data_IF_623756587852
#
_entry.id   IF_623756587852
#
_cell.length_a   1.000
_cell.length_b   1.000
_cell.length_c   1.000
_cell.angle_alpha   90.00
_cell.angle_beta   90.00
_cell.angle_gamma   90.00
#
_symmetry.space_group_name_H-M   'P 1'
#
loop_
_entity.id
_entity.type
_entity.pdbx_description
1 polymer ?
#
# COMPACT_ATOMS: atom_id res chain seq x y z
N UNK A 1 -45.39 -58.61 -5.23
CA UNK A 1 -44.96 -57.62 -4.63
C UNK A 1 -44.24 -57.37 -3.85
N UNK A 2 -43.26 -57.58 -3.66
CA UNK A 2 -41.58 -57.38 -2.78
C UNK A 2 -41.08 -56.39 -3.40
N UNK A 3 -39.86 -55.49 -3.39
CA UNK A 3 -39.36 -54.27 -3.56
C UNK A 3 -37.81 -54.62 -2.08
N UNK A 4 -37.01 -55.59 -3.21
CA UNK A 4 -36.06 -55.57 -1.62
C UNK A 4 -34.63 -54.84 -2.51
N UNK A 5 -33.74 -54.02 -2.00
CA UNK A 5 -32.54 -53.23 -2.61
C UNK A 5 -31.51 -53.76 -3.13
N UNK A 6 -31.08 -52.96 -4.00
CA UNK A 6 -29.40 -53.10 -4.16
C UNK A 6 -29.82 -52.01 -5.41
N UNK A 7 -28.60 -51.09 -5.32
CA UNK A 7 -27.19 -50.89 -5.42
C UNK A 7 -26.47 -49.71 -6.02
N UNK A 8 -25.56 -49.05 -5.43
CA UNK A 8 -24.53 -48.29 -6.14
C UNK A 8 -24.06 -48.09 -7.63
N UNK A 9 -24.02 -47.59 -8.67
CA UNK A 9 -22.90 -48.11 -9.70
C UNK A 9 -22.73 -46.73 -10.36
N UNK A 10 -21.64 -46.03 -9.88
CA UNK A 10 -20.74 -44.82 -10.44
C UNK A 10 -20.77 -45.27 -12.23
N UNK A 11 -20.67 -44.04 -13.13
CA UNK A 11 -19.68 -44.36 -14.10
C UNK A 11 -19.01 -42.73 -14.87
N UNK A 12 -17.65 -43.01 -14.77
CA UNK A 12 -16.75 -41.86 -15.02
C UNK A 12 -16.90 -41.30 -15.26
N UNK A 13 -16.78 -39.94 -15.77
CA UNK A 13 -15.85 -39.28 -16.65
C UNK A 13 -15.88 -37.95 -16.11
N UNK A 14 -14.22 -38.73 -15.66
CA UNK A 14 -13.38 -37.79 -14.96
C UNK A 14 -12.40 -38.03 -15.71
N UNK A 15 -11.72 -36.95 -16.16
CA UNK A 15 -10.23 -36.40 -17.28
C UNK A 15 -10.18 -35.36 -17.78
N UNK A 16 -10.90 -34.49 -17.88
CA UNK A 16 -10.28 -33.43 -18.55
C UNK A 16 -10.03 -32.40 -18.28
N UNK A 17 -9.23 -32.33 -16.99
CA UNK A 17 -8.37 -31.53 -16.11
C UNK A 17 -7.38 -31.58 -16.25
N UNK A 18 -6.23 -32.07 -16.86
CA UNK A 18 -4.95 -32.24 -16.47
C UNK A 18 -4.15 -30.53 -16.09
N UNK A 19 -4.46 -30.74 -14.98
CA UNK A 19 -3.52 -29.46 -13.95
C UNK A 19 -2.16 -29.34 -14.46
N UNK A 20 -1.96 -28.48 -15.70
CA UNK A 20 -1.16 -27.55 -16.81
C UNK A 20 -0.80 -26.68 -15.43
N UNK A 21 0.66 -26.64 -14.91
CA UNK A 21 1.57 -25.32 -14.12
C UNK A 21 1.00 -24.52 -13.61
N UNK A 22 1.11 -24.37 -12.54
CA UNK A 22 1.32 -23.46 -11.68
C UNK A 22 2.73 -22.94 -11.96
N UNK A 23 2.82 -22.31 -12.94
CA UNK A 23 4.13 -21.46 -12.95
C UNK A 23 3.82 -20.18 -11.62
N UNK A 24 4.87 -20.71 -10.44
CA UNK A 24 4.43 -19.60 -9.31
C UNK A 24 5.49 -18.47 -10.06
N UNK A 25 5.13 -17.47 -10.75
CA UNK A 25 5.83 -16.11 -10.86
C UNK A 25 6.54 -15.71 -10.39
N UNK A 26 7.09 -15.26 -9.55
CA UNK A 26 7.86 -14.25 -8.50
C UNK A 26 7.94 -13.11 -8.89
N UNK A 27 6.74 -12.02 -8.58
CA UNK A 27 6.53 -10.33 -9.08
C UNK A 27 7.93 -10.10 -8.96
N UNK A 28 8.68 -9.56 -9.66
CA UNK A 28 9.77 -8.72 -9.73
C UNK A 28 9.51 -7.12 -10.01
N UNK A 29 9.51 -6.78 -8.75
CA UNK A 29 8.88 -5.12 -9.11
C UNK A 29 10.30 -4.36 -8.94
N UNK A 30 10.61 -3.53 -9.84
CA UNK A 30 11.77 -3.10 -10.03
C UNK A 30 12.16 -1.42 -9.85
N UNK A 31 10.89 -0.61 -9.98
CA UNK A 31 10.81 0.56 -10.22
C UNK A 31 9.89 1.40 -9.79
N UNK A 32 9.89 2.17 -9.54
CA UNK A 32 8.77 4.04 -8.98
C UNK A 32 9.21 4.61 -10.12
N UNK A 33 8.52 4.48 -10.78
CA UNK A 33 8.46 5.75 -12.00
C UNK A 33 8.01 7.00 -11.33
N UNK A 34 8.48 8.43 -11.73
CA UNK A 34 8.38 9.89 -11.04
C UNK A 34 7.32 10.08 -10.40
N UNK A 35 5.84 9.32 -10.77
CA UNK A 35 4.32 9.14 -10.26
C UNK A 35 4.35 8.70 -9.31
N UNK A 36 5.68 7.76 -8.32
CA UNK A 36 4.98 6.82 -7.64
C UNK A 36 4.24 5.15 -7.60
N UNK A 37 4.41 4.85 -9.08
CA UNK A 37 3.22 3.71 -9.05
C UNK A 37 4.51 2.77 -9.07
N UNK A 38 3.90 1.31 -8.61
CA UNK A 38 4.67 0.13 -8.50
C UNK A 38 4.57 -0.29 -10.30
N UNK A 39 5.54 -0.55 -10.67
CA UNK A 39 5.43 -1.02 -12.44
C UNK A 39 6.42 -2.31 -12.37
N UNK A 40 5.63 -3.36 -12.83
CA UNK A 40 6.09 -4.64 -13.31
C UNK A 40 7.21 -4.35 -14.69
N UNK A 41 8.38 -5.38 -15.19
CA UNK A 41 8.62 -4.98 -16.10
C UNK A 41 8.40 -6.23 -17.47
N UNK A 42 7.96 -6.88 -16.62
CA UNK A 42 7.48 -7.91 -18.04
C UNK A 42 5.68 -8.34 -17.97
N UNK A 43 4.55 -7.34 -16.70
CA UNK A 43 3.23 -7.29 -16.57
C UNK A 43 2.77 -6.32 -17.68
N UNK A 44 1.68 -6.00 -16.79
CA UNK A 44 0.74 -5.22 -17.75
C UNK A 44 0.81 -3.81 -16.72
N UNK A 45 1.12 -2.65 -16.93
CA UNK A 45 1.49 -1.42 -16.22
C UNK A 45 -0.02 -0.81 -16.48
N UNK A 46 -0.65 0.29 -16.03
CA UNK A 46 -1.82 1.47 -15.63
C UNK A 46 -1.16 2.06 -17.17
N UNK A 47 -2.10 2.20 -17.62
CA UNK A 47 -2.29 2.70 -19.68
C UNK A 47 -1.71 1.81 -20.50
N UNK A 48 -1.33 1.00 -20.24
CA UNK A 48 -1.01 0.16 -21.12
C UNK A 48 -1.93 -1.12 -21.39
N UNK A 49 -1.60 -1.67 -22.56
CA UNK A 49 -2.65 -2.43 -23.56
C UNK A 49 -1.90 -3.32 -23.90
N UNK A 50 -1.69 -4.70 -23.57
CA UNK A 50 -1.53 -6.03 -24.12
C UNK A 50 -1.81 -6.77 -25.08
N UNK A 51 -1.64 -7.53 -26.08
CA UNK A 51 -2.16 -8.28 -27.12
C UNK A 51 -1.67 -9.48 -27.45
N UNK A 52 -2.21 -10.43 -26.71
CA UNK A 52 -2.24 -12.34 -25.97
C UNK A 52 -2.45 -12.80 -26.92
N UNK A 53 -1.95 -14.07 -28.28
CA UNK A 53 -2.81 -15.28 -28.09
C UNK A 53 -2.95 -15.81 -27.49
N UNK A 54 -3.89 -17.03 -27.73
CA UNK A 54 -4.83 -17.46 -27.19
C UNK A 54 -4.06 -18.75 -27.58
N UNK A 55 -3.08 -19.60 -26.99
CA UNK A 55 -2.85 -20.95 -27.17
C UNK A 55 -2.57 -21.76 -26.45
N UNK A 56 -3.63 -22.67 -27.37
CA UNK A 56 -4.04 -24.13 -27.04
C UNK A 56 -3.55 -25.21 -27.74
N UNK A 57 -2.43 -26.12 -27.42
CA UNK A 57 -1.35 -26.76 -27.82
C UNK A 57 -0.62 -26.66 -29.23
N UNK A 58 0.12 -25.46 -28.86
CA UNK A 58 0.67 -24.67 -29.58
C UNK A 58 0.15 -23.53 -31.16
N UNK A 59 -1.67 -24.26 -31.20
CA UNK A 59 -2.95 -23.36 -31.89
C UNK A 59 -2.79 -22.09 -31.67
N UNK A 60 -2.89 -21.11 -32.29
CA UNK A 60 -3.34 -19.92 -32.48
C UNK A 60 -4.69 -20.37 -32.24
N UNK A 61 -5.63 -19.90 -31.31
CA UNK A 61 -7.52 -19.74 -31.16
C UNK A 61 -7.64 -19.09 -31.07
N UNK A 62 -7.14 -17.46 -30.92
CA UNK A 62 -8.04 -16.43 -30.81
C UNK A 62 -6.85 -15.22 -30.16
N UNK A 63 -7.13 -14.21 -29.74
CA UNK A 63 -6.27 -13.36 -29.10
C UNK A 63 -7.03 -12.86 -27.68
N UNK A 64 -6.27 -12.81 -26.57
CA UNK A 64 -7.09 -11.52 -25.83
C UNK A 64 -6.19 -10.23 -25.69
N UNK A 65 -6.74 -8.88 -25.96
CA UNK A 65 -6.40 -7.77 -25.46
C UNK A 65 -6.61 -7.96 -23.85
N UNK A 66 -5.84 -7.57 -23.32
CA UNK A 66 -5.73 -6.98 -21.68
C UNK A 66 -5.44 -5.28 -21.45
N UNK A 67 -6.52 -4.61 -21.34
CA UNK A 67 -6.44 -3.24 -20.80
C UNK A 67 -6.12 -3.07 -19.28
N UNK A 68 -5.09 -2.31 -18.78
CA UNK A 68 -5.41 -1.85 -17.20
C UNK A 68 -5.37 -0.43 -17.68
N UNK A 69 -6.70 0.08 -16.82
CA UNK A 69 -7.35 1.48 -16.87
C UNK A 69 -6.73 1.90 -15.38
N UNK A 70 -7.27 3.25 -15.51
CA UNK A 70 -7.45 3.90 -13.84
C UNK A 70 -8.53 3.32 -13.04
N UNK A 71 -9.73 2.56 -13.59
CA UNK A 71 -10.92 2.44 -13.20
C UNK A 71 -10.60 0.55 -12.97
N UNK A 72 -10.52 -0.76 -14.18
CA UNK A 72 -10.73 -1.49 -14.42
C UNK A 72 -9.40 -1.93 -14.80
N UNK A 73 -9.27 -3.26 -15.14
CA UNK A 73 -8.77 -4.34 -15.76
C UNK A 73 -9.99 -4.57 -16.76
N UNK A 74 -9.47 -5.16 -18.14
CA UNK A 74 -10.32 -5.27 -19.05
C UNK A 74 -9.61 -6.23 -20.07
N UNK A 75 -10.09 -7.20 -20.27
CA UNK A 75 -9.93 -8.44 -20.93
C UNK A 75 -10.92 -9.01 -21.94
N UNK A 76 -10.82 -8.30 -23.09
CA UNK A 76 -11.21 -8.65 -24.31
C UNK A 76 -11.02 -9.47 -25.27
N UNK A 77 -11.77 -10.63 -25.56
CA UNK A 77 -11.34 -11.78 -26.54
C UNK A 77 -11.88 -11.62 -27.77
N UNK A 78 -11.31 -11.74 -28.62
CA UNK A 78 -11.24 -11.63 -30.46
C UNK A 78 -11.07 -13.28 -30.62
N UNK A 79 -11.86 -13.71 -31.29
CA UNK A 79 -11.62 -15.17 -32.22
C UNK A 79 -12.25 -14.95 -33.56
N UNK A 80 -12.46 -13.47 -33.70
CA UNK A 80 -13.14 -13.19 -35.22
C UNK A 80 -12.16 -13.71 -36.40
N UNK A 81 -12.53 -14.15 -37.48
CA UNK A 81 -11.93 -15.20 -38.52
C UNK A 81 -11.10 -16.19 -38.01
N UNK A 82 -11.45 -17.02 -37.07
CA UNK A 82 -10.55 -17.98 -36.75
C UNK A 82 -12.18 -18.95 -36.76
N UNK A 83 -11.74 -20.50 -36.62
CA UNK A 83 -12.41 -21.07 -36.89
C UNK A 83 -13.51 -21.70 -35.43
N UNK A 84 -12.91 -20.74 -34.12
CA UNK A 84 -13.07 -21.61 -33.05
C UNK A 84 -14.19 -20.31 -32.58
N UNK A 85 -14.43 -20.79 -31.63
CA UNK A 85 -15.56 -20.02 -30.57
C UNK A 85 -15.63 -20.36 -29.19
N UNK A 86 -16.06 -18.95 -28.39
CA UNK A 86 -15.94 -19.39 -27.20
C UNK A 86 -17.03 -19.98 -26.29
N UNK A 87 -16.05 -21.34 -25.52
CA UNK A 87 -17.42 -22.27 -24.77
C UNK A 87 -17.52 -22.23 -23.67
N UNK A 88 -16.23 -21.65 -22.58
CA UNK A 88 -16.03 -21.32 -21.39
C UNK A 88 -15.32 -20.36 -20.82
N UNK A 89 -15.37 -19.78 -20.01
CA UNK A 89 -13.78 -19.38 -19.42
C UNK A 89 -14.02 -18.87 -17.97
N UNK A 90 -12.78 -18.82 -17.66
CA UNK A 90 -12.90 -18.65 -15.51
C UNK A 90 -11.62 -17.00 -15.53
N UNK A 91 -11.50 -16.98 -14.94
CA UNK A 91 -10.56 -15.97 -14.92
C UNK A 91 -10.65 -15.37 -13.17
N UNK A 92 -9.45 -15.37 -12.57
CA UNK A 92 -9.01 -14.97 -11.23
C UNK A 92 -7.75 -13.70 -11.80
N UNK A 93 -8.49 -12.39 -10.73
CA UNK A 93 -7.55 -11.27 -10.79
C UNK A 93 -7.33 -11.08 -9.01
N UNK A 94 -5.84 -11.13 -8.88
CA UNK A 94 -5.65 -10.75 -7.66
C UNK A 94 -4.29 -11.18 -6.78
N UNK A 95 -3.99 -11.30 -5.45
CA UNK A 95 -2.83 -11.81 -5.30
C UNK A 95 -2.09 -12.88 -5.49
N UNK A 96 -1.04 -12.98 -6.36
CA UNK A 96 0.01 -14.16 -7.27
C UNK A 96 0.22 -15.53 -6.11
N UNK A 97 0.07 -15.03 -4.99
CA UNK A 97 0.70 -15.54 -3.58
C UNK A 97 -0.59 -16.79 -3.17
N UNK A 98 -1.80 -16.35 -3.76
CA UNK A 98 -3.24 -17.01 -3.23
C UNK A 98 -3.37 -17.12 -4.34
N UNK A 99 -3.54 -17.43 -5.58
CA UNK A 99 -4.23 -18.42 -6.65
C UNK A 99 -5.16 -19.63 -6.66
N UNK A 100 -6.32 -19.01 -6.24
CA UNK A 100 -7.07 -20.47 -6.10
C UNK A 100 -7.02 -21.41 -7.05
N UNK A 101 -7.92 -22.73 -6.69
CA UNK A 101 -8.06 -23.79 -7.95
C UNK A 101 -8.86 -22.70 -8.75
N UNK A 102 -9.13 -23.36 -10.17
CA UNK A 102 -10.11 -22.85 -11.33
C UNK A 102 -11.41 -22.70 -11.25
N UNK A 103 -11.80 -23.99 -10.49
CA UNK A 103 -13.15 -24.14 -10.07
C UNK A 103 -13.73 -22.78 -9.30
N UNK A 104 -12.91 -22.00 -8.47
CA UNK A 104 -13.64 -21.04 -7.36
C UNK A 104 -12.98 -20.06 -7.77
N UNK A 105 -12.73 -19.40 -9.10
CA UNK A 105 -12.27 -18.06 -10.08
C UNK A 105 -13.55 -17.62 -9.75
N UNK A 106 -13.40 -15.96 -9.35
CA UNK A 106 -14.62 -14.79 -9.21
C UNK A 106 -15.83 -14.94 -10.42
N UNK A 107 -14.81 -14.83 -11.62
CA UNK A 107 -15.47 -14.48 -12.61
C UNK A 107 -15.64 -15.38 -13.76
N UNK A 108 -16.71 -15.47 -14.16
CA UNK A 108 -16.73 -17.32 -15.30
C UNK A 108 -17.65 -16.68 -15.99
N UNK A 109 -18.11 -17.38 -16.78
CA UNK A 109 -18.87 -17.51 -18.16
C UNK A 109 -19.34 -18.92 -18.93
N UNK A 110 -20.26 -19.17 -19.33
CA UNK A 110 -20.77 -20.39 -20.19
C UNK A 110 -21.17 -19.83 -21.11
N UNK A 111 -20.49 -20.17 -22.72
CA UNK A 111 -21.59 -19.41 -23.42
C UNK A 111 -22.65 -20.37 -24.29
N UNK A 112 -23.23 -20.01 -25.12
CA UNK A 112 -24.00 -20.91 -25.90
C UNK A 112 -23.57 -21.02 -27.46
N UNK A 113 -23.52 -22.76 -27.85
CA UNK A 113 -22.87 -23.06 -29.30
C UNK A 113 -23.77 -22.33 -30.40
N UNK A 114 -25.26 -21.71 -30.08
CA UNK A 114 -25.21 -21.19 -31.19
C UNK A 114 -26.33 -19.94 -30.45
N UNK A 115 -26.12 -18.49 -30.66
CA UNK A 115 -25.12 -18.11 -31.96
C UNK A 115 -23.92 -18.71 -31.22
N UNK A 116 -23.09 -18.98 -32.36
CA UNK A 116 -21.50 -19.02 -31.59
C UNK A 116 -20.87 -17.07 -31.19
N UNK A 117 -20.39 -16.85 -29.87
CA UNK A 117 -19.75 -16.19 -29.65
C UNK A 117 -18.06 -16.26 -30.01
N UNK A 118 -18.23 -15.19 -30.44
CA UNK A 118 -16.47 -14.94 -31.08
C UNK A 118 -15.36 -14.17 -30.49
N UNK A 119 -16.44 -13.35 -29.58
CA UNK A 119 -16.03 -11.69 -29.47
C UNK A 119 -16.65 -11.86 -27.79
N UNK A 120 -15.91 -11.73 -26.95
CA UNK A 120 -16.36 -10.99 -25.58
C UNK A 120 -15.32 -10.04 -24.76
N UNK A 121 -16.26 -9.27 -24.24
CA UNK A 121 -15.39 -8.33 -22.66
C UNK A 121 -15.47 -8.44 -21.37
N UNK A 122 -15.29 -8.85 -20.67
CA UNK A 122 -15.02 -8.82 -19.14
C UNK A 122 -14.26 -7.38 -18.66
N UNK A 123 -15.01 -7.37 -17.40
CA UNK A 123 -14.47 -6.15 -17.25
C UNK A 123 -14.46 -6.45 -15.63
N UNK A 124 -12.85 -5.53 -15.01
CA UNK A 124 -12.55 -6.23 -13.92
C UNK A 124 -12.66 -4.64 -12.68
N UNK A 125 -13.35 -4.51 -11.85
CA UNK A 125 -12.83 -3.34 -10.99
C UNK A 125 -11.76 -3.51 -9.99
N UNK A 126 -10.79 -2.87 -10.29
CA UNK A 126 -9.56 -2.31 -9.66
C UNK A 126 -9.74 -2.01 -8.41
N UNK A 127 -10.63 -1.44 -7.95
CA UNK A 127 -11.09 -1.18 -6.50
C UNK A 127 -11.14 -2.22 -5.95
N UNK A 128 -11.80 -3.35 -6.06
CA UNK A 128 -11.73 -4.82 -5.32
C UNK A 128 -10.39 -6.06 -5.45
N UNK A 129 -9.02 -4.93 -6.00
CA UNK A 129 -8.05 -5.93 -6.18
C UNK A 129 -6.87 -5.06 -5.54
N UNK A 130 -5.92 -6.15 -5.26
CA UNK A 130 -4.85 -5.70 -5.17
C UNK A 130 -4.15 -4.60 -5.97
N UNK A 131 -3.19 -3.83 -5.37
CA UNK A 131 -2.14 -2.48 -6.32
C UNK A 131 -1.45 -3.31 -7.59
N UNK A 132 -0.60 -4.22 -7.18
CA UNK A 132 -0.30 -5.32 -8.12
C UNK A 132 -1.10 -6.32 -8.40
N UNK A 133 -1.15 -7.56 -9.26
CA UNK A 133 -1.54 -8.24 -8.84
C UNK A 133 -0.88 -9.85 -10.21
N UNK A 134 -1.91 -10.57 -10.07
CA UNK A 134 -2.15 -11.07 -11.65
C UNK A 134 -3.21 -11.28 -12.11
N UNK A 135 -3.49 -11.92 -13.40
CA UNK A 135 -4.47 -12.24 -14.06
C UNK A 135 -3.81 -13.64 -14.23
N UNK A 136 -4.58 -14.52 -13.73
CA UNK A 136 -4.85 -15.42 -14.23
C UNK A 136 -6.17 -16.44 -15.06
N UNK A 137 -6.04 -17.14 -16.11
CA UNK A 137 -7.33 -17.39 -16.70
C UNK A 137 -7.12 -19.24 -17.09
N UNK A 138 -8.26 -19.27 -17.69
CA UNK A 138 -8.62 -20.49 -18.16
C UNK A 138 -9.55 -20.40 -19.27
N UNK A 139 -9.43 -20.39 -20.81
CA UNK A 139 -10.48 -20.26 -21.73
C UNK A 139 -10.71 -21.68 -22.25
N UNK A 140 -12.16 -21.95 -22.30
CA UNK A 140 -11.87 -23.14 -23.10
C UNK A 140 -12.92 -22.61 -24.33
N UNK A 141 -12.10 -22.98 -25.21
CA UNK A 141 -13.07 -22.77 -26.99
C UNK A 141 -13.49 -23.49 -27.58
N UNK A 142 -13.96 -23.48 -28.39
CA UNK A 142 -14.74 -24.68 -29.15
C UNK A 142 -14.81 -24.91 -30.51
N UNK A 143 -15.03 -25.89 -31.71
CA UNK A 143 -15.22 -25.94 -32.43
C UNK A 143 -16.19 -27.24 -33.13
N UNK A 144 -16.96 -27.21 -34.37
CA UNK A 144 -17.13 -28.25 -34.92
C UNK A 144 -16.46 -29.16 -36.07
N UNK A 145 -16.48 -30.07 -35.59
CA UNK A 145 -15.43 -30.75 -36.65
C UNK A 145 -16.02 -31.26 -37.88
N UNK A 146 -15.66 -30.65 -39.24
CA UNK A 146 -16.61 -30.74 -40.33
C UNK A 146 -16.49 -32.53 -40.75
N UNK A 147 -15.81 -33.33 -40.45
CA UNK A 147 -15.46 -34.45 -40.84
C UNK A 147 -16.55 -35.40 -40.08
N UNK A 148 -16.32 -35.28 -38.52
CA UNK A 148 -16.98 -35.89 -37.00
C UNK A 148 -18.85 -35.26 -37.02
N UNK A 149 -18.73 -34.50 -37.41
CA UNK A 149 -19.44 -33.20 -36.91
C UNK A 149 -20.08 -33.35 -35.34
N UNK A 150 -18.99 -33.55 -34.80
CA UNK A 150 -18.36 -33.59 -33.04
C UNK A 150 -17.71 -31.85 -32.85
N UNK A 151 -18.57 -31.77 -31.51
CA UNK A 151 -17.82 -30.49 -31.09
C UNK A 151 -16.42 -30.85 -30.31
N UNK A 152 -15.89 -30.12 -30.78
CA UNK A 152 -14.25 -29.79 -30.04
C UNK A 152 -13.81 -29.15 -29.54
N UNK A 153 -13.18 -29.39 -28.52
CA UNK A 153 -12.99 -28.25 -26.89
C UNK A 153 -11.27 -28.20 -27.51
N UNK A 154 -10.33 -27.10 -26.95
CA UNK A 154 -9.48 -26.77 -26.40
C UNK A 154 -9.41 -25.51 -25.09
N UNK A 155 -8.56 -26.11 -24.55
CA UNK A 155 -8.22 -25.03 -23.72
C UNK A 155 -6.85 -24.58 -23.50
N UNK A 156 -6.72 -22.78 -23.30
CA UNK A 156 -5.69 -22.35 -22.92
C UNK A 156 -5.90 -21.92 -21.48
N UNK A 157 -4.69 -21.16 -21.58
CA UNK A 157 -4.54 -20.78 -19.32
C UNK A 157 -3.72 -19.87 -20.05
N UNK A 158 -3.46 -18.52 -19.34
CA UNK A 158 -2.85 -17.47 -19.74
C UNK A 158 -2.63 -16.97 -18.18
N UNK A 159 -1.74 -16.75 -17.70
CA UNK A 159 -0.81 -16.08 -16.44
C UNK A 159 -0.42 -14.57 -16.52
N UNK A 160 -0.68 -13.57 -16.10
CA UNK A 160 0.13 -12.38 -16.67
C UNK A 160 -0.24 -11.23 -15.00
N UNK A 161 0.92 -10.56 -14.94
CA UNK A 161 1.22 -10.16 -13.50
C UNK A 161 0.43 -8.34 -14.07
N UNK A 162 -0.32 -7.82 -13.45
CA UNK A 162 -0.31 -6.49 -13.85
C UNK A 162 -0.19 -5.81 -12.57
N UNK A 163 0.01 -4.37 -12.66
CA UNK A 163 -0.10 -3.29 -11.75
C UNK A 163 -1.11 -2.08 -12.21
N UNK A 164 -1.90 -2.00 -10.97
CA UNK A 164 -2.89 -0.65 -11.24
C UNK A 164 -2.73 0.83 -11.18
N UNK A 165 -3.06 1.75 -11.80
CA UNK A 165 -2.54 3.25 -11.72
C UNK A 165 -2.89 3.59 -9.99
N UNK A 166 -1.83 3.37 -9.72
CA UNK A 166 -1.71 4.00 -8.23
C UNK A 166 -1.76 5.16 -8.58
N UNK A 167 -3.42 5.66 -8.04
CA UNK A 167 -3.30 7.09 -7.24
C UNK A 167 -2.62 7.25 -5.87
N UNK A 168 -1.46 8.21 -5.93
CA UNK A 168 -0.55 7.91 -5.14
C UNK A 168 -1.32 8.13 -3.97
N UNK A 169 -1.36 7.14 -2.25
CA UNK A 169 -1.52 6.74 -1.46
C UNK A 169 -2.44 8.18 -1.45
N UNK A 170 -3.72 8.11 -1.58
CA UNK A 170 -4.84 9.73 -1.20
C UNK A 170 -5.27 9.82 0.14
N UNK A 171 -4.59 8.78 1.07
CA UNK A 171 -4.77 8.84 2.49
C UNK A 171 -3.21 9.64 2.98
N UNK A 172 -3.51 10.75 3.52
CA UNK A 172 -2.60 11.46 4.09
C UNK A 172 -2.10 10.74 5.76
N UNK A 173 -0.55 10.67 5.22
CA UNK A 173 0.35 10.35 6.65
C UNK A 173 -0.83 11.27 8.06
N UNK A 174 -0.08 11.27 8.83
CA UNK A 174 -0.31 12.06 10.32
C UNK A 174 0.46 12.79 10.84
N UNK A 175 0.96 13.90 10.74
CA UNK A 175 1.80 14.73 11.44
C UNK A 175 1.20 15.84 12.62
N UNK A 176 2.04 16.65 13.22
CA UNK A 176 1.23 17.87 14.01
C UNK A 176 2.43 18.72 14.53
N UNK A 177 2.06 19.89 14.31
CA UNK A 177 2.76 20.81 14.98
C UNK A 177 2.81 20.74 16.31
N UNK A 178 4.68 21.12 16.78
CA UNK A 178 4.72 21.41 18.76
C UNK A 178 3.24 21.95 19.59
N UNK A 179 2.96 23.13 18.76
CA UNK A 179 1.11 24.01 19.50
C UNK A 179 0.14 23.02 19.03
N UNK A 180 0.22 22.04 18.02
CA UNK A 180 -0.91 21.16 18.00
C UNK A 180 -1.01 19.99 19.36
N UNK A 181 0.16 19.31 19.66
CA UNK A 181 0.70 18.57 20.57
C UNK A 181 0.64 19.08 22.23
N UNK A 182 0.69 20.54 22.45
CA UNK A 182 1.01 21.29 23.44
C UNK A 182 -0.66 22.07 23.90
N UNK A 183 -1.50 21.67 23.15
CA UNK A 183 -2.88 22.27 23.23
C UNK A 183 -3.55 21.54 24.48
N UNK A 184 -4.11 22.28 25.12
CA UNK A 184 -5.15 21.79 26.12
C UNK A 184 -6.05 20.55 25.40
N UNK A 185 -6.48 19.86 26.33
CA UNK A 185 -7.46 18.28 25.49
C UNK A 185 -8.74 18.91 24.75
N UNK A 186 -9.23 19.34 24.28
CA UNK A 186 -10.42 19.58 24.08
C UNK A 186 -11.09 18.75 22.36
N UNK A 187 -12.45 18.63 22.05
CA UNK A 187 -12.66 17.65 21.23
C UNK A 187 -12.25 16.43 20.86
N UNK A 188 -11.77 16.80 19.48
CA UNK A 188 -11.13 15.64 18.58
C UNK A 188 -9.33 16.62 18.48
N UNK A 189 -9.19 17.37 19.24
CA UNK A 189 -7.60 18.16 19.01
C UNK A 189 -6.52 16.96 19.37
N UNK A 190 -5.57 17.55 19.01
CA UNK A 190 -4.21 16.53 19.04
C UNK A 190 -3.76 16.28 20.52
N UNK A 191 -3.92 17.45 21.06
CA UNK A 191 -4.27 17.39 22.71
C UNK A 191 -4.95 16.28 23.47
N UNK A 192 -6.05 15.90 22.58
CA UNK A 192 -7.17 14.76 23.40
C UNK A 192 -6.79 13.48 22.66
N UNK A 193 -5.66 13.21 21.74
CA UNK A 193 -5.39 11.94 21.40
C UNK A 193 -4.27 11.32 22.28
N UNK A 194 -3.36 12.67 22.60
CA UNK A 194 -2.52 12.58 23.13
C UNK A 194 -2.27 12.31 24.65
N UNK A 195 -3.51 12.60 25.05
CA UNK A 195 -4.05 12.25 26.78
C UNK A 195 -4.35 10.66 26.55
N UNK A 196 -5.18 10.65 25.57
CA UNK A 196 -5.97 9.10 25.50
C UNK A 196 -4.91 8.04 25.22
N UNK A 197 -4.14 8.52 24.48
CA UNK A 197 -3.07 7.19 24.12
C UNK A 197 -1.50 7.19 24.39
N UNK A 198 -1.37 8.45 25.56
CA UNK A 198 0.09 8.26 25.74
C UNK A 198 0.77 6.97 26.40
N UNK A 199 0.08 6.69 27.46
CA UNK A 199 0.69 6.03 28.65
C UNK A 199 0.54 4.81 27.84
N UNK A 200 -0.01 4.10 26.87
CA UNK A 200 -0.16 3.19 25.99
C UNK A 200 1.06 2.99 24.92
N UNK A 201 1.60 4.41 24.35
CA UNK A 201 2.23 4.86 22.80
C UNK A 201 3.24 4.56 23.68
N UNK A 202 3.77 5.22 25.63
CA UNK A 202 4.89 5.49 26.29
C UNK A 202 5.10 4.84 27.63
N UNK A 203 4.62 3.22 27.37
CA UNK A 203 4.35 3.41 28.80
C UNK A 203 6.20 4.13 30.05
N UNK A 204 7.24 4.12 29.37
CA UNK A 204 8.13 4.17 30.11
C UNK A 204 8.34 5.75 30.10
N UNK A 205 7.88 6.65 29.38
CA UNK A 205 7.56 8.25 29.31
C UNK A 205 8.33 8.15 27.66
N UNK A 206 7.88 9.67 27.47
CA UNK A 206 8.94 10.13 25.69
C UNK A 206 10.11 10.55 26.73
N UNK A 207 11.47 10.01 25.91
CA UNK A 207 12.73 10.76 25.72
C UNK A 207 13.12 11.24 24.67
N UNK A 208 13.86 12.73 24.79
CA UNK A 208 14.41 13.24 23.85
C UNK A 208 15.90 13.38 23.86
N UNK A 209 16.92 13.24 22.85
CA UNK A 209 18.11 13.36 22.87
C UNK A 209 19.10 12.28 23.56
N UNK A 210 20.46 12.80 23.91
CA UNK A 210 21.90 11.81 23.59
C UNK A 210 21.86 11.83 25.37
N UNK A 211 23.44 12.79 25.16
CA UNK A 211 24.54 13.31 25.88
C UNK A 211 23.29 13.99 27.33
N UNK A 212 22.56 14.63 26.76
CA UNK A 212 21.05 15.53 27.75
C UNK A 212 20.31 15.14 27.24
N UNK A 213 19.10 15.35 27.81
CA UNK A 213 17.53 14.40 27.46
C UNK A 213 16.67 14.93 27.75
N UNK A 214 15.67 15.16 27.64
CA UNK A 214 14.60 15.74 27.77
C UNK A 214 13.67 14.75 28.21
N UNK A 215 12.90 14.38 28.95
CA UNK A 215 12.12 13.70 29.60
C UNK A 215 10.65 13.88 29.58
N UNK A 216 9.92 13.20 29.37
CA UNK A 216 8.10 13.34 29.66
C UNK A 216 7.48 12.28 30.05
N UNK A 217 6.82 12.54 31.57
CA UNK A 217 6.51 11.17 32.44
C UNK A 217 4.72 11.41 31.97
N UNK A 218 4.26 11.89 31.32
CA UNK A 218 2.54 11.97 31.00
C UNK A 218 2.52 13.07 29.85
N UNK A 219 1.04 12.50 29.55
CA UNK A 219 0.50 13.56 28.54
C UNK A 219 0.65 14.91 28.83
N UNK A 220 0.21 15.32 30.28
CA UNK A 220 0.19 16.55 30.72
C UNK A 220 1.60 17.24 31.12
N UNK A 221 3.12 16.24 31.44
CA UNK A 221 3.79 17.31 30.98
C UNK A 221 4.51 17.78 30.05
N UNK A 222 3.71 16.90 28.94
CA UNK A 222 3.91 17.03 27.09
C UNK A 222 3.25 18.68 26.99
N UNK A 223 2.00 18.77 27.47
CA UNK A 223 0.52 19.79 27.53
C UNK A 223 1.60 21.00 27.85
N UNK A 224 2.22 20.91 29.22
CA UNK A 224 2.84 21.94 30.03
C UNK A 224 3.66 22.62 29.15
N UNK A 225 4.76 21.52 28.67
CA UNK A 225 5.85 21.78 27.77
C UNK A 225 6.25 22.41 27.00
N UNK A 226 4.98 22.25 25.83
CA UNK A 226 5.33 22.45 24.55
C UNK A 226 4.00 24.02 24.27
N UNK A 227 4.03 24.70 23.46
CA UNK A 227 4.91 24.93 22.49
C UNK A 227 6.07 25.54 23.45
N UNK A 228 7.74 25.18 23.07
CA UNK A 228 8.36 26.03 23.82
C UNK A 228 9.51 26.83 22.79
N UNK A 229 9.14 28.14 22.90
CA UNK A 229 9.78 29.09 21.51
C UNK A 229 11.24 29.48 22.54
N UNK A 230 11.93 29.88 21.39
CA UNK A 230 13.19 30.22 22.05
C UNK A 230 14.51 30.69 20.65
N UNK A 231 15.82 29.94 21.16
CA UNK A 231 16.73 29.43 20.01
C UNK A 231 17.32 28.33 19.68
N UNK A 232 17.00 27.71 18.55
CA UNK A 232 17.57 26.25 18.44
C UNK A 232 19.02 26.16 18.97
N UNK A 233 19.52 25.72 20.03
CA UNK A 233 20.33 25.07 20.22
C UNK A 233 20.48 23.70 21.23
N UNK A 234 22.09 23.49 21.26
CA UNK A 234 22.22 22.26 22.08
C UNK A 234 21.71 22.23 23.08
N UNK A 235 21.42 21.11 23.88
CA UNK A 235 21.12 21.00 25.53
C UNK A 235 22.26 21.24 26.19
N UNK A 236 22.34 21.62 27.24
CA UNK A 236 23.19 21.86 28.47
C UNK A 236 23.31 21.54 29.81
N UNK A 237 22.24 20.50 29.81
CA UNK A 237 21.74 19.83 31.14
C UNK A 237 20.51 19.12 30.85
N UNK A 238 20.45 17.88 31.51
CA UNK A 238 18.64 17.30 31.22
C UNK A 238 17.62 17.43 31.82
N UNK A 239 16.69 17.16 31.08
CA UNK A 239 15.42 18.29 31.65
C UNK A 239 14.47 17.29 32.41
N UNK A 240 13.34 16.98 33.29
CA UNK A 240 12.40 16.15 33.68
C UNK A 240 11.08 16.86 33.54
N UNK A 241 10.23 16.58 32.98
CA UNK A 241 8.81 17.36 32.56
C UNK A 241 9.26 18.71 32.53
N UNK A 242 9.64 19.25 31.48
CA UNK A 242 9.71 21.18 31.31
C UNK A 242 8.38 21.62 31.58
N UNK A 243 8.48 23.04 31.69
CA UNK A 243 7.29 23.69 31.24
C UNK A 243 7.38 24.84 30.44
N UNK A 244 6.50 25.20 29.47
CA UNK A 244 6.58 26.39 28.77
C UNK A 244 6.79 27.75 29.27
N UNK A 245 6.36 28.07 30.50
CA UNK A 245 5.92 29.24 31.39
C UNK A 245 7.58 30.09 31.52
N UNK A 246 7.62 31.05 31.08
CA UNK A 246 8.53 31.47 30.25
C UNK A 246 9.74 32.05 31.51
N UNK A 247 8.74 32.04 32.77
CA UNK A 247 9.67 32.59 34.11
C UNK A 247 10.52 31.10 35.03
N UNK A 248 9.87 29.94 34.55
CA UNK A 248 10.19 28.83 35.30
C UNK A 248 11.61 28.40 34.49
N UNK A 249 12.75 28.23 35.46
CA UNK A 249 14.15 27.50 35.41
C UNK A 249 13.76 26.08 34.55
N UNK A 250 13.18 25.62 34.75
CA UNK A 250 12.77 24.31 33.87
C UNK A 250 12.39 24.58 32.53
N UNK A 251 12.45 25.06 32.10
CA UNK A 251 11.58 25.96 30.51
C UNK A 251 13.68 25.84 29.83
N UNK A 252 13.55 25.13 28.74
CA UNK A 252 14.49 24.69 28.19
C UNK A 252 14.81 26.45 26.83
N UNK A 253 13.56 26.74 26.77
CA UNK A 253 13.50 27.40 25.63
C UNK A 253 14.55 27.11 24.13
N UNK A 254 13.87 26.19 23.46
CA UNK A 254 14.82 25.62 22.63
C UNK A 254 13.72 24.90 21.47
N UNK A 255 13.29 25.91 20.83
CA UNK A 255 12.43 25.71 19.45
C UNK A 255 13.35 24.22 18.41
N UNK A 256 14.31 23.77 18.72
CA UNK A 256 14.91 22.56 18.30
C UNK A 256 14.03 21.10 19.21
N UNK A 257 13.90 21.64 20.44
CA UNK A 257 13.74 20.37 21.46
C UNK A 257 11.88 20.49 21.40
N UNK A 258 11.04 21.56 20.58
CA UNK A 258 9.80 21.14 20.90
C UNK A 258 9.81 20.95 19.28
N UNK A 259 10.64 20.89 18.05
CA UNK A 259 9.88 19.98 16.94
C UNK A 259 10.95 18.26 16.90
N UNK A 260 11.26 18.06 18.00
CA UNK A 260 12.12 17.15 17.96
C UNK A 260 10.76 16.34 18.26
N UNK A 261 10.47 17.04 19.89
CA UNK A 261 9.51 16.11 20.24
C UNK A 261 8.45 15.73 19.85
N UNK A 262 7.90 17.07 18.85
CA UNK A 262 6.07 16.86 18.09
C UNK A 262 6.71 15.54 17.11
N UNK A 263 7.71 15.50 16.25
CA UNK A 263 8.14 14.68 15.53
C UNK A 263 8.17 13.06 16.40
N UNK A 264 8.86 12.73 17.30
CA UNK A 264 8.90 11.92 17.91
C UNK A 264 7.45 11.09 18.15
N UNK A 265 6.79 12.15 18.91
CA UNK A 265 5.17 11.82 19.23
C UNK A 265 4.45 11.43 17.92
N UNK A 266 4.56 11.87 16.53
CA UNK A 266 4.17 11.51 15.54
C UNK A 266 4.15 10.30 14.82
N UNK A 267 5.66 10.18 15.11
CA UNK A 267 6.30 9.07 14.45
C UNK A 267 5.93 7.60 15.30
N UNK A 268 6.31 8.27 16.14
CA UNK A 268 5.83 6.89 17.31
C UNK A 268 4.02 6.44 17.69
N UNK A 269 3.38 7.64 17.27
CA UNK A 269 2.01 7.39 17.29
C UNK A 269 1.48 6.64 16.13
N UNK A 270 1.91 6.54 14.72
CA UNK A 270 1.93 6.20 13.51
C UNK A 270 2.15 4.47 13.44
N UNK A 271 3.16 4.57 14.56
CA UNK A 271 3.87 3.45 14.59
C UNK A 271 2.97 2.11 15.88
N UNK A 272 2.84 2.87 16.33
CA UNK A 272 1.64 2.19 17.56
C UNK A 272 0.24 1.98 17.33
N UNK A 273 -0.71 3.24 16.56
CA UNK A 273 -1.92 3.06 15.98
C UNK A 273 -1.82 2.65 14.71
N UNK A 274 -2.27 1.86 13.97
CA UNK A 274 -2.61 1.72 12.63
C UNK A 274 -3.70 2.98 12.20
N UNK A 275 -4.41 3.41 12.85
CA UNK A 275 -5.67 4.35 12.56
C UNK A 275 -4.98 5.67 12.76
N UNK A 276 -3.77 5.61 13.22
CA UNK A 276 -3.44 7.53 13.48
C UNK A 276 -2.82 8.76 12.56
N UNK A 277 -3.12 7.67 11.53
CA UNK A 277 -2.96 8.03 9.59
C UNK A 277 -3.24 7.03 9.14
N UNK A 278 -4.49 7.98 8.01
CA UNK A 278 -5.03 7.16 7.50
C UNK A 278 -3.97 6.18 6.38
N UNK A 279 -2.73 6.69 5.95
CA UNK A 279 -1.87 6.19 5.09
C UNK A 279 -1.39 4.68 5.61
N UNK A 280 -1.23 3.43 4.83
CA UNK A 280 -0.76 2.06 4.52
C UNK A 280 0.69 2.42 5.03
N UNK A 281 1.62 3.32 4.38
CA UNK A 281 2.63 3.64 4.58
C UNK A 281 3.10 4.41 5.95
N UNK A 282 4.26 3.72 6.98
CA UNK A 282 4.54 4.72 8.19
C UNK A 282 5.17 5.93 8.03
N UNK A 283 4.62 6.76 8.79
CA UNK A 283 5.57 7.93 8.73
C UNK A 283 7.53 7.92 8.18
N UNK A 284 7.50 7.11 9.61
CA UNK A 284 9.36 7.07 9.32
C UNK A 284 9.77 6.58 8.11
N UNK A 285 9.18 6.23 7.54
CA UNK A 285 9.86 5.41 5.87
C UNK A 285 9.54 6.66 4.71
N UNK A 286 8.81 7.65 4.96
CA UNK A 286 8.77 9.06 4.00
C UNK A 286 9.98 9.59 4.09
N UNK A 287 10.32 10.06 2.56
CA UNK A 287 11.57 10.89 2.08
C UNK A 287 10.96 12.27 1.90
N UNK A 288 12.20 12.85 2.37
CA UNK A 288 12.13 14.64 2.18
C UNK A 288 12.53 14.92 0.88
N UNK A 289 11.66 15.48 0.10
CA UNK A 289 11.28 15.60 -1.50
C UNK A 289 12.72 17.20 -1.42
N UNK A 290 13.16 17.90 -0.72
CA UNK A 290 13.73 19.21 -0.69
C UNK A 290 14.23 19.41 0.22
N UNK A 291 15.87 20.54 -0.12
CA UNK A 291 16.06 20.96 1.04
C UNK A 291 17.65 19.99 0.86
N UNK A 292 18.17 20.28 2.28
CA UNK A 292 19.32 19.57 2.82
C UNK A 292 19.47 18.56 3.21
N UNK A 293 18.21 18.19 3.45
CA UNK A 293 18.10 16.49 3.93
C UNK A 293 17.16 15.67 2.64
N UNK A 294 17.11 16.79 1.79
CA UNK A 294 16.15 15.87 0.47
C UNK A 294 17.10 13.86 0.10
N UNK A 295 16.42 13.33 -0.06
CA UNK A 295 16.29 11.73 0.14
C UNK A 295 17.13 11.09 1.36
N UNK A 296 16.65 12.04 2.66
CA UNK A 296 16.57 11.19 4.18
C UNK A 296 15.13 10.83 4.34
N UNK A 297 15.02 9.79 5.35
CA UNK A 297 13.77 9.44 5.50
C UNK A 297 13.56 10.14 6.84
N UNK A 298 12.24 10.36 7.00
CA UNK A 298 11.65 10.77 8.44
C UNK A 298 12.65 10.49 9.80
N UNK A 299 12.77 9.09 9.89
CA UNK A 299 13.94 8.67 10.79
C UNK A 299 15.21 8.59 11.06
N UNK A 300 15.76 8.88 9.90
CA UNK A 300 17.14 9.05 9.54
C UNK A 300 17.18 10.67 10.51
N UNK A 301 15.96 11.58 9.76
CA UNK A 301 16.49 12.76 10.43
C UNK A 301 15.84 13.15 11.60
N UNK A 302 14.94 12.37 12.11
CA UNK A 302 14.75 12.28 13.49
C UNK A 302 15.98 12.09 14.48
N UNK A 303 16.61 10.81 14.27
CA UNK A 303 17.65 10.14 14.89
C UNK A 303 19.06 11.56 14.70
N UNK A 304 18.90 12.08 13.72
CA UNK A 304 20.38 12.97 13.73
C UNK A 304 19.96 14.17 14.63
N UNK A 305 18.57 14.76 14.56
CA UNK A 305 18.35 15.70 15.39
C UNK A 305 18.40 15.83 17.00
N UNK A 306 17.88 13.98 17.42
CA UNK A 306 18.20 13.99 18.88
C UNK A 306 19.55 14.15 19.46
N UNK A 307 20.80 13.18 17.81
CA UNK A 307 22.37 13.87 18.21
C UNK A 307 22.29 15.04 18.75
N UNK A 308 21.92 16.49 17.41
CA UNK A 308 21.90 17.58 17.69
C UNK A 308 21.67 18.09 19.22
N UNK A 309 20.48 17.77 19.00
CA UNK A 309 19.64 18.68 20.97
C UNK A 309 20.40 17.94 21.82
N UNK A 310 20.64 16.83 21.89
CA UNK A 310 21.33 15.98 22.63
C UNK A 310 22.78 15.99 23.08
N UNK A 311 23.45 16.96 21.89
CA UNK A 311 24.83 17.43 22.39
C UNK A 311 26.03 16.25 21.61
N UNK A 312 25.25 14.79 21.24
CA UNK A 312 26.28 14.11 20.22
C UNK A 312 27.14 14.31 19.13
N UNK A 313 28.08 13.94 18.71
CA UNK A 313 28.53 14.28 17.54
C UNK A 313 27.72 14.53 16.07
N UNK A 314 27.51 15.04 15.23
CA UNK A 314 26.99 16.18 14.40
C UNK A 314 27.24 16.83 13.24
N UNK A 315 27.61 16.53 12.57
CA UNK A 315 27.73 17.80 11.29
C UNK A 315 26.53 18.80 10.82
N UNK A 316 25.66 18.73 11.60
CA UNK A 316 24.37 19.77 11.28
C UNK A 316 24.34 20.68 12.45
N UNK A 317 24.18 21.74 12.19
CA UNK A 317 23.77 22.90 13.01
C UNK A 317 21.73 22.36 13.87
N UNK A 318 21.67 23.32 14.77
CA UNK A 318 20.71 23.22 15.30
C UNK A 318 19.36 23.79 14.77
N UNK A 319 20.02 24.96 13.91
CA UNK A 319 19.05 25.83 13.07
C UNK A 319 18.44 25.04 11.88
N UNK A 320 19.58 24.41 11.19
CA UNK A 320 19.19 23.32 9.99
C UNK A 320 18.18 22.06 10.37
N UNK A 321 18.46 21.78 11.75
CA UNK A 321 17.41 20.49 12.58
C UNK A 321 16.27 21.12 12.24
N UNK A 322 16.32 22.47 13.33
CA UNK A 322 14.59 22.87 13.25
C UNK A 322 14.41 23.24 12.35
N UNK A 323 14.88 23.37 10.90
CA UNK A 323 14.18 23.58 9.56
C UNK A 323 13.49 22.74 9.19
N UNK A 324 14.12 21.67 8.80
CA UNK A 324 13.88 20.37 8.13
C UNK A 324 12.72 19.88 9.52
N UNK A 325 12.41 19.77 10.61
CA UNK A 325 11.71 19.20 11.35
C UNK A 325 10.27 20.12 11.64
N UNK A 326 10.89 21.40 11.33
CA UNK A 326 9.33 21.88 11.05
C UNK A 326 8.66 21.94 9.65
N UNK A 327 9.25 21.82 8.61
CA UNK A 327 8.86 21.27 7.26
C UNK A 327 7.84 19.97 7.21
N UNK A 328 8.49 19.44 8.53
CA UNK A 328 8.22 17.36 8.22
C UNK A 328 6.29 17.97 9.33
N UNK A 329 6.70 18.69 10.43
CA UNK A 329 5.64 18.63 11.57
C UNK A 329 5.06 19.21 10.91
N UNK A 330 4.89 19.70 9.67
CA UNK A 330 3.90 20.93 9.19
C UNK A 330 3.39 20.24 7.54
N UNK A 331 3.99 18.90 7.50
CA UNK A 331 3.69 18.45 6.23
C UNK A 331 2.38 17.85 6.14
N UNK A 332 1.65 17.17 6.79
CA UNK A 332 0.07 16.68 7.18
C UNK A 332 -0.01 16.66 8.22
N UNK A 333 -0.66 18.00 8.86
CA UNK A 333 -1.47 18.64 10.11
C UNK A 333 -2.73 18.35 9.98
N UNK A 334 -3.24 16.95 11.17
CA UNK A 334 -4.27 16.39 11.32
C UNK A 334 -4.75 15.45 10.46
N UNK A 335 -3.53 15.15 9.49
CA UNK A 335 -4.44 13.91 8.43
C UNK A 335 -4.35 14.59 7.22
N UNK A 336 -5.03 16.25 7.14
CA UNK A 336 -5.84 16.89 6.04
C UNK A 336 -4.70 17.74 5.57
N UNK A 337 -3.52 17.78 5.66
CA UNK A 337 -2.76 18.74 4.99
C UNK A 337 -1.89 18.00 3.67
N UNK A 338 -1.39 18.43 2.85
CA UNK A 338 0.21 18.26 2.20
C UNK A 338 1.03 18.92 1.17
N UNK A 339 1.74 19.28 2.29
CA UNK A 339 2.57 20.35 1.49
C UNK A 339 3.58 19.80 0.45
N UNK A 340 3.51 18.41 0.16
CA UNK A 340 4.89 17.72 -1.11
C UNK A 340 5.89 17.60 -0.44
N UNK A 341 6.52 18.22 1.09
CA UNK A 341 7.81 17.93 1.22
C UNK A 341 8.34 16.54 1.45
N UNK A 342 6.82 15.55 1.74
CA UNK A 342 7.54 13.89 2.37
C UNK A 342 7.10 13.61 0.84
N UNK A 343 7.68 12.55 0.64
CA UNK A 343 6.98 11.42 -0.37
C UNK A 343 7.11 9.78 0.26
N UNK A 344 6.17 9.17 0.32
CA UNK A 344 5.82 8.05 0.75
C UNK A 344 6.58 7.31 -0.29
N UNK A 345 7.23 5.93 0.19
CA UNK A 345 8.36 4.87 -0.11
C UNK A 345 7.56 3.87 -0.16
#
# INVERSE_FOLDING_TARGET
MVFLALGCQENQNGDLFKDTSKSKETIILHKFNGANARTTETGINCGETHILPLLANDLVVGSVEITVDQTNITLHYDLTGMEWFLYDFRVFAGDCNSIPPFSDYPYFESFPQSPEVREFTLVIPLKDLPECGCIDEIVTVSRYNPSTSQLELLTTTLNKEYCSCSEPDDKNLRTQTPGGWGAPPNGNNPGTYLHKNFGAAFPAGLVVGCNYTITFTSAQAITDGLPSGGTPSVLTKSYLNPTEKPKDSNNPKNTLAMHVVALKLSVTFDAWDEDFGASSTKLANSVVTSGDFKGWTVAQVLAEAEKVLGGCASSYTASQMTTVLDAINSCYVDGKANTGFLKNQ
#
